data_IF_987743925441
#
_entry.id   IF_987743925441
#
_cell.length_a   1.000
_cell.length_b   1.000
_cell.length_c   1.000
_cell.angle_alpha   90.00
_cell.angle_beta   90.00
_cell.angle_gamma   90.00
#
_symmetry.space_group_name_H-M   'P 1'
#
loop_
_entity.id
_entity.type
_entity.pdbx_description
1 polymer ?
#
# COMPACT_ATOMS: atom_id res chain seq x y z
N UNK A 1 44.39 -20.63 42.31
CA UNK A 1 43.68 -19.21 41.84
C UNK A 1 44.03 -18.84 40.43
N UNK A 2 43.28 -18.97 39.08
CA UNK A 2 44.28 -18.84 38.13
C UNK A 2 42.67 -17.40 37.28
N UNK A 3 43.55 -16.46 37.25
CA UNK A 3 43.00 -15.15 37.35
C UNK A 3 42.39 -15.38 35.89
N UNK A 4 41.07 -15.04 35.93
CA UNK A 4 40.50 -14.52 34.42
C UNK A 4 41.16 -13.07 33.70
N UNK A 5 42.66 -13.46 33.31
CA UNK A 5 43.32 -12.43 32.10
C UNK A 5 42.35 -12.43 31.23
N UNK A 6 41.79 -11.78 30.97
CA UNK A 6 40.88 -10.97 30.01
C UNK A 6 41.81 -10.56 28.59
N UNK A 7 41.55 -11.46 27.82
CA UNK A 7 42.50 -11.24 26.25
C UNK A 7 42.14 -9.71 25.65
N UNK A 8 42.79 -9.18 26.30
CA UNK A 8 42.33 -7.64 25.34
C UNK A 8 42.56 -7.36 23.62
N UNK A 9 42.72 -8.30 23.26
CA UNK A 9 43.17 -8.19 21.65
C UNK A 9 41.56 -9.09 20.76
N UNK A 10 41.11 -10.00 22.00
CA UNK A 10 39.89 -11.23 21.79
C UNK A 10 38.96 -10.02 22.31
N UNK A 11 38.97 -9.44 23.41
CA UNK A 11 37.22 -8.16 23.62
C UNK A 11 37.84 -7.25 22.30
N UNK A 12 38.52 -6.59 21.87
CA UNK A 12 38.67 -5.45 20.68
C UNK A 12 38.57 -6.10 19.53
N UNK A 13 38.63 -7.22 18.90
CA UNK A 13 38.03 -7.85 18.09
C UNK A 13 36.42 -8.00 18.15
N UNK A 14 35.68 -8.67 19.17
CA UNK A 14 34.70 -8.99 18.97
C UNK A 14 33.61 -7.77 19.80
N UNK A 15 34.44 -6.69 20.42
CA UNK A 15 33.26 -5.25 19.95
C UNK A 15 33.69 -4.78 18.56
N UNK A 16 34.17 -4.56 17.85
CA UNK A 16 34.74 -4.67 16.43
C UNK A 16 34.00 -5.47 15.23
N UNK A 17 33.38 -6.76 15.57
CA UNK A 17 32.75 -7.55 14.90
C UNK A 17 31.44 -7.53 15.15
N UNK A 18 31.17 -6.65 16.68
CA UNK A 18 29.66 -6.47 17.30
C UNK A 18 29.28 -4.57 16.87
N UNK A 19 30.39 -4.20 16.06
CA UNK A 19 30.17 -3.05 15.72
C UNK A 19 29.85 -3.19 13.97
N UNK A 20 30.55 -3.94 13.50
CA UNK A 20 30.26 -3.92 12.43
C UNK A 20 27.94 -5.05 12.30
N UNK A 21 27.92 -5.78 12.70
CA UNK A 21 26.97 -6.48 12.74
C UNK A 21 26.07 -5.63 13.42
N UNK A 22 25.82 -4.56 13.96
CA UNK A 22 25.32 -3.59 14.25
C UNK A 22 24.64 -2.71 13.17
N UNK A 23 25.96 -2.22 12.02
CA UNK A 23 25.66 -1.55 10.67
C UNK A 23 24.74 -2.53 9.94
N UNK A 24 24.66 -3.32 10.41
CA UNK A 24 24.28 -4.60 9.34
C UNK A 24 22.84 -4.88 9.79
N UNK A 25 22.56 -4.53 11.11
CA UNK A 25 21.05 -4.39 11.53
C UNK A 25 20.44 -2.85 11.53
N UNK A 26 21.36 -1.69 11.57
CA UNK A 26 20.52 -0.48 11.28
C UNK A 26 20.29 -0.65 9.67
N UNK A 27 21.20 -1.33 8.64
CA UNK A 27 20.88 -1.03 7.39
C UNK A 27 19.77 -1.89 6.65
N UNK A 28 19.40 -2.96 7.47
CA UNK A 28 18.18 -3.73 7.36
C UNK A 28 16.97 -3.14 7.99
N UNK A 29 17.00 -2.63 9.34
CA UNK A 29 16.11 -1.96 10.04
C UNK A 29 15.87 -0.47 9.18
N UNK A 30 16.29 0.13 8.12
CA UNK A 30 16.43 1.43 7.27
C UNK A 30 15.40 0.94 6.50
N UNK A 31 16.41 -0.40 5.58
CA UNK A 31 15.71 -1.20 4.35
C UNK A 31 14.14 -1.70 4.49
N UNK A 32 13.65 -2.15 6.22
CA UNK A 32 12.48 -2.57 6.58
C UNK A 32 11.65 -1.33 6.42
N UNK A 33 12.20 -0.19 6.80
CA UNK A 33 10.94 1.21 7.06
C UNK A 33 11.30 1.55 5.47
N UNK A 34 11.74 1.69 4.79
CA UNK A 34 11.49 1.81 3.37
C UNK A 34 10.63 1.37 2.56
N UNK A 35 10.57 -0.12 2.73
CA UNK A 35 9.85 -1.36 2.45
C UNK A 35 8.83 -1.15 2.92
N UNK A 36 8.34 -1.48 4.11
CA UNK A 36 7.12 -0.68 4.76
C UNK A 36 6.33 0.57 4.13
N UNK A 37 7.27 1.63 4.23
CA UNK A 37 6.92 2.63 3.42
C UNK A 37 6.52 2.56 2.16
N UNK A 38 7.04 2.31 1.18
CA UNK A 38 6.71 1.92 0.12
C UNK A 38 4.97 0.79 -0.43
N UNK A 39 4.96 0.26 0.53
CA UNK A 39 3.95 -0.67 0.40
C UNK A 39 2.45 0.04 1.33
N UNK A 40 2.85 0.78 1.61
CA UNK A 40 1.62 1.40 2.26
C UNK A 40 0.24 2.11 0.81
N UNK A 41 -0.81 1.79 0.94
CA UNK A 41 -1.54 1.95 0.04
C UNK A 41 -2.25 3.67 0.03
N UNK A 42 -1.80 4.14 -1.20
CA UNK A 42 -2.24 5.43 -1.29
C UNK A 42 -3.72 5.88 -1.05
N UNK A 43 -4.26 7.05 -0.77
CA UNK A 43 -4.96 7.32 -0.10
C UNK A 43 -6.50 6.85 -1.43
N UNK A 44 -7.25 6.28 -1.14
CA UNK A 44 -8.73 5.82 -1.97
C UNK A 44 -9.26 7.48 -3.14
N UNK A 45 -9.03 6.63 -3.89
CA UNK A 45 -9.04 7.96 -5.31
C UNK A 45 -10.74 8.80 -5.12
N UNK A 46 -10.77 10.27 -5.29
CA UNK A 46 -11.88 10.69 -4.46
C UNK A 46 -13.08 10.72 -5.50
N UNK A 47 -12.86 10.46 -6.47
CA UNK A 47 -13.92 9.95 -7.80
C UNK A 47 -14.34 8.67 -7.44
N UNK A 48 -13.80 7.70 -6.60
CA UNK A 48 -14.29 6.20 -6.70
C UNK A 48 -15.31 6.48 -5.44
N UNK A 49 -14.90 7.87 -4.70
CA UNK A 49 -16.57 7.40 -3.32
C UNK A 49 -17.80 8.42 -3.58
N UNK A 50 -17.69 8.68 -5.15
CA UNK A 50 -18.69 9.40 -5.50
C UNK A 50 -20.08 8.65 -6.24
N UNK A 51 -20.93 8.42 -5.95
CA UNK A 51 -22.28 8.13 -5.90
C UNK A 51 -23.05 8.75 -7.41
N UNK A 52 -23.30 7.84 -8.57
CA UNK A 52 -24.23 7.80 -9.56
C UNK A 52 -25.62 8.26 -9.11
N UNK A 53 -26.45 8.75 -9.46
CA UNK A 53 -28.24 9.22 -9.04
C UNK A 53 -28.86 9.17 -10.86
N UNK A 54 -29.91 8.29 -11.14
CA UNK A 54 -30.11 8.29 -11.99
C UNK A 54 -30.84 9.51 -12.31
N UNK A 55 -31.52 10.51 -11.68
CA UNK A 55 -32.24 12.12 -11.70
C UNK A 55 -33.35 11.68 -12.26
N UNK A 56 -34.30 10.49 -12.08
CA UNK A 56 -35.41 10.33 -12.74
C UNK A 56 -36.57 11.31 -11.93
N UNK A 57 -37.19 11.97 -12.57
CA UNK A 57 -38.48 12.54 -11.53
C UNK A 57 -39.68 12.20 -11.58
N UNK A 58 -40.47 12.35 -11.20
CA UNK A 58 -42.14 11.82 -10.91
C UNK A 58 -42.52 12.80 -12.01
N UNK A 59 -43.16 11.54 -13.28
CA UNK A 59 -44.33 12.52 -14.85
C UNK A 59 -43.45 12.36 -15.59
N UNK A 60 -41.85 12.29 -15.61
CA UNK A 60 -40.77 11.20 -16.52
C UNK A 60 -41.87 10.54 -17.13
N UNK A 61 -41.83 10.80 -18.52
CA UNK A 61 -42.18 9.39 -19.87
C UNK A 61 -41.10 8.40 -19.07
N UNK A 62 -41.86 7.30 -19.39
CA UNK A 62 -41.39 5.37 -18.64
C UNK A 62 -40.28 6.16 -19.72
N UNK A 63 -40.03 6.00 -21.27
CA UNK A 63 -38.18 6.27 -21.80
C UNK A 63 -37.59 6.66 -21.69
N UNK A 64 -38.31 7.92 -20.80
CA UNK A 64 -37.06 9.32 -20.51
C UNK A 64 -36.56 8.62 -18.80
N UNK A 65 -37.53 8.08 -17.91
CA UNK A 65 -36.83 7.16 -16.63
C UNK A 65 -35.74 6.06 -16.90
N UNK A 66 -36.33 5.45 -17.72
CA UNK A 66 -35.51 4.18 -18.48
C UNK A 66 -34.28 4.66 -18.90
N UNK A 67 -34.42 5.53 -19.90
CA UNK A 67 -32.72 6.33 -20.67
C UNK A 67 -31.93 7.00 -19.37
N UNK A 68 -32.88 7.60 -18.98
CA UNK A 68 -31.84 8.46 -17.69
C UNK A 68 -31.02 7.10 -16.38
N UNK A 69 -32.03 6.35 -16.11
CA UNK A 69 -31.53 5.13 -15.17
C UNK A 69 -30.23 4.15 -15.91
N UNK A 70 -30.53 4.38 -17.01
CA UNK A 70 -29.48 3.41 -17.75
C UNK A 70 -28.17 4.06 -17.99
N UNK A 71 -28.13 5.50 -18.15
CA UNK A 71 -27.06 6.39 -18.52
C UNK A 71 -26.38 6.53 -16.83
N UNK A 72 -27.03 6.21 -15.87
CA UNK A 72 -26.61 6.55 -14.37
C UNK A 72 -25.59 5.32 -13.92
N UNK A 73 -26.62 3.71 -14.50
CA UNK A 73 -26.25 2.37 -14.25
C UNK A 73 -24.90 2.59 -15.14
N UNK A 74 -25.06 2.93 -16.21
CA UNK A 74 -23.29 2.76 -17.01
C UNK A 74 -22.31 3.40 -16.65
N UNK A 75 -22.70 4.63 -15.96
CA UNK A 75 -22.10 5.78 -15.28
C UNK A 75 -21.47 5.03 -14.02
N UNK A 76 -21.91 4.59 -13.32
CA UNK A 76 -21.77 3.38 -12.03
C UNK A 76 -20.69 2.33 -12.07
N UNK A 77 -21.22 1.70 -13.28
CA UNK A 77 -20.43 0.49 -13.54
C UNK A 77 -18.88 0.83 -13.96
N UNK A 78 -18.99 1.75 -15.07
CA UNK A 78 -17.34 2.85 -15.52
C UNK A 78 -16.91 2.80 -14.26
N UNK A 79 -16.99 3.56 -13.65
CA UNK A 79 -16.41 4.31 -12.04
C UNK A 79 -15.98 2.98 -11.13
N UNK A 80 -16.61 1.71 -11.30
CA UNK A 80 -16.15 0.82 -10.31
C UNK A 80 -15.61 -0.09 -10.70
N UNK A 81 -15.48 -0.63 -12.28
CA UNK A 81 -14.41 -0.93 -13.15
C UNK A 81 -13.21 -0.60 -12.98
N UNK A 82 -13.01 1.15 -13.24
CA UNK A 82 -11.92 1.71 -13.46
C UNK A 82 -11.14 2.00 -11.76
N UNK A 83 -12.20 2.18 -10.56
CA UNK A 83 -11.67 1.67 -9.46
C UNK A 83 -11.05 0.23 -8.84
N UNK A 84 -12.23 -0.46 -9.78
CA UNK A 84 -10.85 -1.86 -9.29
C UNK A 84 -10.09 -2.28 -9.92
N UNK A 85 -10.02 -1.52 -11.24
CA UNK A 85 -8.61 -1.93 -11.98
C UNK A 85 -7.48 -1.11 -11.11
N UNK A 86 -7.46 0.64 -10.24
CA UNK A 86 -6.73 1.35 -10.20
C UNK A 86 -5.92 0.23 -8.85
N UNK A 87 -7.63 -0.31 -7.90
CA UNK A 87 -6.98 -1.20 -6.85
C UNK A 87 -5.67 -2.52 -7.04
N UNK A 88 -6.37 -2.93 -8.19
CA UNK A 88 -5.95 -4.74 -8.32
C UNK A 88 -4.13 -3.92 -9.10
N UNK A 89 -3.99 -3.16 -9.63
CA UNK A 89 -2.59 -2.58 -10.21
C UNK A 89 -1.62 -1.44 -9.23
N UNK A 90 -2.37 -0.94 -8.35
CA UNK A 90 -1.66 -0.38 -7.35
C UNK A 90 -1.62 -1.64 -6.30
N UNK A 91 -2.42 -2.69 -6.01
CA UNK A 91 -1.88 -3.54 -4.64
C UNK A 91 -0.35 -4.35 -5.55
N UNK A 92 -0.64 -5.13 -6.72
CA UNK A 92 0.29 -5.82 -7.46
C UNK A 92 1.44 -4.80 -7.37
N UNK A 93 1.57 -3.78 -7.74
CA UNK A 93 3.31 -2.98 -7.70
C UNK A 93 3.40 -2.84 -6.39
N UNK A 94 3.07 -2.92 -5.11
CA UNK A 94 3.25 -3.16 -3.89
C UNK A 94 3.57 -4.43 -3.24
N UNK A 95 2.90 -5.02 -3.83
CA UNK A 95 3.68 -6.73 -3.42
C UNK A 95 4.75 -7.43 -4.10
N UNK A 96 5.19 -8.30 -3.02
CA UNK A 96 6.62 -8.57 -2.91
C UNK A 96 6.93 -9.76 -4.48
N UNK A 97 7.42 -9.25 -5.38
CA UNK A 97 7.55 -9.83 -6.41
C UNK A 97 8.63 -11.47 -6.44
N UNK A 98 7.83 -12.75 -5.89
CA UNK A 98 8.54 -13.67 -5.80
C UNK A 98 9.80 -13.89 -7.27
#
# INVERSE_FOLDING_TARGET
>A
MTACTTDKAALDKASADKARANVVVDALSEADRAVAEARQMPDYPPGCRRHHRSGVQLGDKLGVANKKADIALGNANGQIDACARWYDTTKASREPKA
#
